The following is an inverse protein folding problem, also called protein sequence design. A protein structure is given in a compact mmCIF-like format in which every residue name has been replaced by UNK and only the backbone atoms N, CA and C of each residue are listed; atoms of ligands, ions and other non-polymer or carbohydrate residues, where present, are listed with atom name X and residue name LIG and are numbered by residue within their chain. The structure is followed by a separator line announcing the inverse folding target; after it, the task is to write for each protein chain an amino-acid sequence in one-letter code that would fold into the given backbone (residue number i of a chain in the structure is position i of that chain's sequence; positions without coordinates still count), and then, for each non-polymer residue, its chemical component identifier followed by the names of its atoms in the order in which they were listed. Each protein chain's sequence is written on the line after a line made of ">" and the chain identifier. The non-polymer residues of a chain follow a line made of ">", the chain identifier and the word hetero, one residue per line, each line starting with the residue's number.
data_IF_993123185726
#
_entry.id   IF_993123185726
#
_cell.length_a   1.000
_cell.length_b   1.000
_cell.length_c   1.000
_cell.angle_alpha   90.00
_cell.angle_beta   90.00
_cell.angle_gamma   90.00
#
_symmetry.space_group_name_H-M   'P 1'
#
loop_
_entity.id
_entity.type
_entity.pdbx_description
1 polymer ?
#
# COMPACT_ATOMS: atom_id res chain seq x y z
N UNK A 1 -18.42 -5.30 -2.17
CA UNK A 1 -19.30 -5.15 -3.02
C UNK A 1 -18.91 -3.98 -3.74
N UNK A 2 -17.80 -3.83 -4.73
CA UNK A 2 -18.59 -2.54 -5.67
C UNK A 2 -17.12 -2.21 -6.58
N UNK A 3 -16.93 -3.65 -7.09
CA UNK A 3 -15.93 -4.55 -8.22
C UNK A 3 -16.08 -4.68 -9.45
N UNK A 4 -17.49 -5.15 -9.43
CA UNK A 4 -18.06 -6.25 -10.35
C UNK A 4 -19.34 -5.08 -11.33
N UNK A 5 -19.15 -3.60 -11.41
CA UNK A 5 -20.65 -2.94 -12.04
C UNK A 5 -19.81 -2.12 -13.59
N UNK A 6 -18.51 -2.38 -13.66
CA UNK A 6 -18.29 -1.92 -14.80
C UNK A 6 -17.52 -2.25 -16.29
N UNK A 7 -18.46 -3.58 -16.32
CA UNK A 7 -17.86 -4.12 -18.03
C UNK A 7 -18.81 -3.85 -18.87
N UNK A 8 -19.86 -3.17 -18.70
CA UNK A 8 -20.94 -3.31 -19.69
C UNK A 8 -21.43 -1.65 -20.65
N UNK A 9 -20.38 -1.07 -20.93
CA UNK A 9 -20.33 -0.04 -21.73
C UNK A 9 -19.75 0.89 -22.39
N UNK A 10 -18.66 0.14 -23.31
CA UNK A 10 -17.54 0.56 -24.41
C UNK A 10 -18.03 1.11 -25.58
N UNK A 11 -18.63 2.58 -25.66
CA UNK A 11 -18.37 3.14 -26.69
C UNK A 11 -18.16 4.49 -26.36
N UNK A 12 -18.50 5.58 -25.59
CA UNK A 12 -18.40 6.75 -25.55
C UNK A 12 -17.83 7.37 -24.45
N UNK A 13 -16.64 7.07 -23.61
CA UNK A 13 -16.55 7.93 -22.60
C UNK A 13 -15.47 8.75 -22.95
N UNK A 14 -15.91 10.54 -22.55
CA UNK A 14 -14.91 11.54 -22.27
C UNK A 14 -13.51 11.15 -21.76
N UNK A 15 -12.68 11.39 -22.45
CA UNK A 15 -11.27 11.00 -21.82
C UNK A 15 -10.98 11.65 -20.61
N UNK A 16 -11.04 10.54 -19.80
CA UNK A 16 -10.99 11.17 -18.07
C UNK A 16 -9.92 12.53 -17.85
N UNK A 17 -9.38 13.11 -17.18
CA UNK A 17 -8.75 14.30 -17.05
C UNK A 17 -7.42 13.31 -16.87
N UNK A 18 -6.23 14.48 -17.34
CA UNK A 18 -4.87 13.37 -17.72
C UNK A 18 -4.44 12.99 -16.76
N UNK A 19 -4.57 11.52 -16.41
CA UNK A 19 -3.62 10.78 -15.44
C UNK A 19 -2.39 11.24 -14.90
N UNK A 20 -2.59 12.07 -13.42
CA UNK A 20 -1.02 12.55 -13.66
C UNK A 20 -0.75 12.07 -12.87
N UNK A 21 -0.08 10.82 -13.93
CA UNK A 21 1.34 10.02 -13.15
C UNK A 21 2.45 10.52 -12.12
N UNK A 22 2.44 10.18 -11.31
CA UNK A 22 3.73 10.59 -10.47
C UNK A 22 4.93 10.63 -11.07
N UNK A 23 5.41 11.81 -11.22
CA UNK A 23 7.36 11.92 -12.01
C UNK A 23 7.71 10.54 -11.39
N UNK A 24 8.47 10.32 -12.90
CA UNK A 24 9.30 9.56 -12.53
C UNK A 24 10.51 9.45 -11.49
N UNK A 25 11.08 10.74 -11.00
CA UNK A 25 11.88 11.00 -10.17
C UNK A 25 11.45 10.65 -8.55
N UNK A 26 9.94 10.86 -8.29
CA UNK A 26 9.43 10.84 -6.94
C UNK A 26 9.22 9.45 -6.85
N UNK A 27 8.99 8.32 -7.74
CA UNK A 27 8.89 7.04 -7.64
C UNK A 27 10.49 6.19 -7.20
N UNK A 28 11.41 6.62 -8.14
CA UNK A 28 12.99 6.64 -7.72
C UNK A 28 13.53 6.96 -6.34
N UNK A 29 12.69 8.04 -5.75
CA UNK A 29 12.97 8.47 -4.04
C UNK A 29 12.59 7.58 -2.89
N UNK A 30 11.08 7.10 -3.82
CA UNK A 30 10.42 6.63 -2.93
C UNK A 30 10.88 5.16 -2.59
N UNK A 31 11.40 5.05 -4.04
CA UNK A 31 12.09 3.20 -4.20
C UNK A 31 13.51 3.13 -3.04
N UNK A 32 14.28 4.08 -3.29
CA UNK A 32 15.08 4.29 -2.45
C UNK A 32 15.41 4.16 -1.11
N UNK A 33 14.59 5.10 -0.85
CA UNK A 33 13.92 5.80 1.06
C UNK A 33 13.59 4.52 1.44
N UNK A 34 12.45 3.65 0.64
CA UNK A 34 11.89 2.38 1.20
C UNK A 34 13.14 1.37 1.45
N UNK A 35 13.76 0.64 0.77
CA UNK A 35 15.15 0.21 0.51
C UNK A 35 15.99 0.16 1.39
N UNK A 36 16.07 1.53 2.11
CA UNK A 36 17.00 1.85 3.44
C UNK A 36 16.51 1.43 4.77
N UNK A 37 14.94 1.31 4.97
CA UNK A 37 14.14 1.03 6.31
C UNK A 37 13.47 -0.21 5.99
N UNK A 38 13.44 -1.07 4.76
CA UNK A 38 12.69 -1.79 4.80
C UNK A 38 13.05 -3.05 5.41
N UNK A 39 14.68 -3.28 6.22
CA UNK A 39 14.90 -4.64 6.69
C UNK A 39 14.96 -3.49 8.54
N UNK A 40 14.52 -2.77 8.54
CA UNK A 40 14.17 -1.94 10.37
C UNK A 40 12.67 -2.90 10.61
N UNK A 41 12.48 -2.54 11.92
CA UNK A 41 11.25 -2.76 12.74
C UNK A 41 10.59 -1.00 13.10
N UNK A 42 9.86 -1.40 13.36
CA UNK A 42 8.57 -0.68 13.91
C UNK A 42 8.65 -0.57 15.19
N UNK A 43 8.52 0.81 15.93
CA UNK A 43 8.50 0.06 17.26
C UNK A 43 7.21 -0.76 18.01
N UNK A 44 6.96 -1.15 19.17
CA UNK A 44 5.82 -2.16 19.48
C UNK A 44 4.14 -1.10 19.58
N UNK A 45 4.83 0.84 19.73
CA UNK A 45 3.83 1.39 19.95
C UNK A 45 3.01 1.72 18.60
N UNK A 46 3.97 1.85 17.50
CA UNK A 46 3.28 1.63 16.33
C UNK A 46 2.56 0.62 15.71
N UNK A 47 3.30 -0.72 15.93
CA UNK A 47 2.62 -2.09 15.44
C UNK A 47 1.35 -2.07 16.21
N UNK A 48 1.22 -1.51 17.56
CA UNK A 48 -0.12 -1.76 18.61
C UNK A 48 -1.18 -0.88 17.31
N UNK A 49 -0.50 0.62 17.36
CA UNK A 49 -1.56 1.96 16.91
C UNK A 49 -2.06 1.49 15.22
N UNK A 50 -0.83 0.46 14.20
CA UNK A 50 -1.61 0.10 13.33
C UNK A 50 -2.95 -1.21 13.36
N UNK A 51 -2.71 -2.07 14.85
CA UNK A 51 -3.80 -2.70 14.73
C UNK A 51 -4.95 -2.12 15.21
N UNK A 52 -5.16 -0.84 14.88
CA UNK A 52 -6.05 0.38 15.15
C UNK A 52 -6.93 0.71 14.17
N UNK A 53 -8.83 0.61 13.78
CA UNK A 53 -8.94 1.67 12.61
C UNK A 53 -8.59 2.98 12.95
N UNK A 54 -8.56 3.53 13.95
CA UNK A 54 -8.19 4.70 13.97
C UNK A 54 -6.66 5.43 13.90
N UNK A 55 -5.51 4.07 13.21
CA UNK A 55 -4.82 4.46 12.76
C UNK A 55 -4.06 5.77 11.78
N UNK A 56 -3.77 6.69 11.52
CA UNK A 56 -3.16 8.02 10.42
C UNK A 56 -2.74 7.36 9.64
N UNK A 57 -2.16 7.05 8.55
CA UNK A 57 -1.75 6.97 7.83
C UNK A 57 -1.19 8.38 7.05
N UNK A 58 -1.62 9.43 7.22
CA UNK A 58 -1.13 10.62 6.80
C UNK A 58 0.10 11.03 7.18
N UNK A 59 0.08 10.91 8.56
CA UNK A 59 1.47 11.48 9.23
C UNK A 59 2.71 10.24 8.45
N UNK A 60 2.92 9.45 7.75
CA UNK A 60 3.50 8.74 7.38
C UNK A 60 4.18 8.70 6.01
N UNK A 61 5.20 9.00 5.50
CA UNK A 61 5.38 8.80 4.26
C UNK A 61 5.25 7.45 3.32
N UNK A 62 5.61 7.97 2.20
CA UNK A 62 5.09 7.02 0.91
C UNK A 62 5.73 5.70 1.15
N UNK A 63 7.37 6.35 1.33
CA UNK A 63 7.96 4.68 1.62
C UNK A 63 8.05 4.12 3.17
N UNK A 64 7.45 4.50 3.88
CA UNK A 64 7.09 4.55 5.51
C UNK A 64 5.87 3.29 5.48
N UNK A 65 4.62 4.36 4.39
CA UNK A 65 3.38 3.38 4.31
C UNK A 65 3.26 1.79 3.60
N UNK A 66 4.53 2.22 2.75
CA UNK A 66 5.11 0.52 2.39
C UNK A 66 5.70 -0.29 2.90
N UNK A 67 6.70 -0.02 4.07
CA UNK A 67 6.94 -0.59 4.86
C UNK A 67 6.16 -0.79 6.18
N UNK A 68 4.70 0.12 6.77
CA UNK A 68 4.17 -0.52 7.20
C UNK A 68 2.84 -1.58 6.54
N UNK A 69 2.95 -1.40 5.18
CA UNK A 69 2.31 -2.80 4.41
C UNK A 69 3.28 -3.66 4.34
N UNK A 70 4.32 -3.67 4.65
CA UNK A 70 5.44 -5.31 4.99
C UNK A 70 5.35 -5.70 6.05
N UNK A 71 5.20 -4.50 7.39
CA UNK A 71 5.24 -5.02 8.48
C UNK A 71 3.69 -5.96 8.46
N UNK A 72 2.88 -5.48 8.01
CA UNK A 72 1.48 -6.38 8.26
C UNK A 72 1.66 -7.86 7.81
N UNK A 73 1.66 -8.06 6.24
CA UNK A 73 2.79 -9.38 6.27
C UNK A 73 3.20 -9.87 7.03
N UNK A 74 4.44 -9.96 7.58
CA UNK A 74 4.75 -10.04 8.45
C UNK A 74 4.29 -10.41 9.82
N UNK A 75 3.63 -9.97 10.70
CA UNK A 75 2.85 -10.06 11.79
C UNK A 75 1.77 -10.29 11.42
N UNK A 76 0.95 -10.83 10.46
CA UNK A 76 -0.16 -11.94 10.07
C UNK A 76 0.27 -13.31 9.70
N UNK A 77 1.65 -13.53 9.22
CA UNK A 77 2.14 -14.65 9.63
C UNK A 77 2.23 -15.31 7.79
N UNK A 78 2.31 -14.09 7.02
CA UNK A 78 1.85 -14.19 5.77
C UNK A 78 3.27 -14.85 5.14
N UNK A 79 4.30 -14.16 5.25
CA UNK A 79 5.91 -14.48 4.60
C UNK A 79 6.07 -15.95 4.78
N UNK A 80 6.25 -16.79 5.91
CA UNK A 80 6.11 -17.81 6.64
C UNK A 80 5.25 -18.88 5.50
N UNK A 81 4.42 -18.53 6.24
CA UNK A 81 2.63 -19.44 6.03
C UNK A 81 2.62 -19.83 4.03
N UNK A 82 3.49 -18.80 3.21
CA UNK A 82 2.78 -19.01 2.03
C UNK A 82 4.65 -19.15 1.69
N UNK A 83 5.59 -18.72 2.38
CA UNK A 83 7.15 -19.19 1.84
C UNK A 83 7.60 -18.01 0.85
N UNK A 84 6.60 -16.95 1.30
CA UNK A 84 6.83 -15.51 0.04
C UNK A 84 8.30 -14.97 0.72
N UNK A 85 9.33 -15.19 -0.37
CA UNK A 85 10.80 -14.63 -0.27
C UNK A 85 10.34 -12.96 0.23
N UNK A 86 11.39 -12.92 0.82
CA UNK A 86 10.68 -11.30 1.39
C UNK A 86 11.49 -10.14 0.70
N UNK A 87 12.44 -10.40 -0.04
CA UNK A 87 12.37 -9.52 -1.50
C UNK A 87 11.83 -9.56 -2.30
N UNK A 88 11.06 -10.84 -2.61
CA UNK A 88 10.18 -10.28 -3.37
C UNK A 88 8.78 -9.43 -3.25
N UNK A 89 8.79 -9.96 -1.99
CA UNK A 89 6.89 -9.38 -1.21
C UNK A 89 7.83 -7.81 -0.85
N UNK A 90 8.72 -7.26 -0.89
CA UNK A 90 9.37 -5.77 -1.33
C UNK A 90 9.23 -5.19 -2.30
N UNK A 91 9.78 -6.43 -3.53
CA UNK A 91 9.43 -5.52 -5.01
C UNK A 91 8.51 -5.70 -5.43
N UNK A 92 7.29 -6.58 -5.19
CA UNK A 92 5.96 -6.49 -5.53
C UNK A 92 5.48 -5.06 -4.83
N UNK A 93 5.38 -4.98 -3.49
CA UNK A 93 4.67 -4.01 -2.77
C UNK A 93 5.05 -2.67 -3.37
N UNK A 94 6.44 -2.57 -3.88
CA UNK A 94 7.18 -1.19 -4.78
C UNK A 94 6.03 -0.72 -5.77
N UNK A 95 5.68 -2.43 -6.38
CA UNK A 95 5.43 -2.28 -8.05
C UNK A 95 4.21 -2.08 -7.52
N UNK A 96 2.88 -2.36 -7.04
CA UNK A 96 2.06 -1.80 -6.53
C UNK A 96 1.77 -0.26 -5.87
N UNK A 97 2.83 0.23 -5.28
CA UNK A 97 2.47 1.57 -5.29
C UNK A 97 2.72 2.21 -6.09
N UNK A 98 4.12 2.03 -7.31
CA UNK A 98 4.25 2.70 -8.84
C UNK A 98 2.94 2.94 -9.13
N UNK A 99 2.04 2.08 -9.04
CA UNK A 99 1.11 2.04 -10.65
C UNK A 99 -0.16 2.36 -9.98
N UNK A 100 -0.32 2.76 -8.60
CA UNK A 100 -1.61 3.71 -8.15
C UNK A 100 -1.42 5.27 -8.94
N UNK A 101 -2.48 5.91 -8.96
CA UNK A 101 -2.46 7.01 -9.70
C UNK A 101 -2.79 8.21 -8.72
N UNK A 102 -2.00 9.35 -8.79
CA UNK A 102 -1.88 10.47 -7.91
C UNK A 102 -3.38 11.05 -7.96
N UNK A 103 -4.41 10.32 -7.96
CA UNK A 103 -5.64 10.76 -7.46
C UNK A 103 -6.19 11.18 -6.46
N UNK A 104 -7.63 12.00 -6.18
CA UNK A 104 -7.75 12.69 -4.86
C UNK A 104 -8.24 11.45 -3.94
N UNK A 105 -8.62 10.48 -4.47
CA UNK A 105 -9.34 9.62 -3.76
C UNK A 105 -8.73 7.88 -3.88
N UNK A 106 -9.09 7.37 -4.86
CA UNK A 106 -8.87 5.92 -5.24
C UNK A 106 -6.92 5.92 -5.74
N UNK A 107 -6.01 6.65 -4.67
CA UNK A 107 -4.69 6.63 -4.65
C UNK A 107 -4.51 5.50 -3.57
N UNK A 108 -3.07 4.92 -3.67
CA UNK A 108 -2.25 4.36 -2.64
C UNK A 108 -2.67 4.20 -1.24
N UNK A 109 -2.94 5.54 -0.83
CA UNK A 109 -3.37 5.80 0.60
C UNK A 109 -4.41 4.64 0.54
N UNK A 110 -5.54 5.56 0.16
CA UNK A 110 -7.06 4.29 0.19
C UNK A 110 -6.36 2.85 0.13
N UNK A 111 -5.69 2.21 -0.54
CA UNK A 111 -5.61 0.60 -1.04
C UNK A 111 -4.83 0.39 0.07
N UNK A 112 -3.61 1.29 0.77
CA UNK A 112 -3.32 1.24 2.76
C UNK A 112 -4.63 1.36 3.36
N UNK A 113 -5.24 1.77 3.34
CA UNK A 113 -6.26 2.15 4.35
C UNK A 113 -7.27 1.06 4.68
N UNK A 114 -7.40 0.21 3.20
CA UNK A 114 -8.27 -1.21 2.52
C UNK A 114 -7.52 -2.13 2.88
N UNK A 115 -6.23 -2.32 3.13
CA UNK A 115 -5.95 -3.49 3.59
C UNK A 115 -5.68 -3.28 5.39
N UNK A 116 -4.98 -2.26 5.80
CA UNK A 116 -5.18 -2.19 6.83
C UNK A 116 -6.58 -2.55 7.69
N UNK A 117 -7.58 -2.18 7.47
CA UNK A 117 -8.74 -2.44 7.91
C UNK A 117 -8.86 -3.95 8.17
N UNK A 118 -8.62 -4.73 6.94
CA UNK A 118 -8.38 -6.16 7.03
C UNK A 118 -7.85 -6.82 7.88
N UNK A 119 -6.66 -6.21 7.73
CA UNK A 119 -5.51 -6.62 9.41
C UNK A 119 -6.00 -6.80 10.36
N UNK A 120 -6.73 -5.34 10.94
CA UNK A 120 -7.80 -5.10 12.04
C UNK A 120 -8.51 -6.34 12.41
N UNK A 121 -8.85 -7.14 11.52
CA UNK A 121 -10.17 -7.69 11.70
C UNK A 121 -9.32 -9.37 12.10
N UNK A 122 -8.54 -9.55 11.13
CA UNK A 122 -7.34 -11.05 11.22
C UNK A 122 -7.03 -11.28 12.34
N UNK A 123 -5.98 -9.72 13.35
CA UNK A 123 -5.66 -9.83 14.32
C UNK A 123 -6.05 -9.67 15.42
N UNK A 124 -7.69 -9.99 15.54
CA UNK A 124 -8.88 -9.83 16.60
C UNK A 124 -9.42 -11.28 16.95
#
# INVERSE_FOLDING_TARGET
>A
MCAVLQTNCLSNRPLGPPHRKSSLPKHQEVKRRFLQICDTNFSDEVKAALRLPAFDSYEWGDADVIHLMQTMFLELGFVEKFSIPVDTLREWLYEVYKHYNEVPFHNFRHCFCVAQMVSVFEIG
#
